data_IF_679201010358
#
_entry.id   IF_679201010358
#
_cell.length_a   1.000
_cell.length_b   1.000
_cell.length_c   1.000
_cell.angle_alpha   90.00
_cell.angle_beta   90.00
_cell.angle_gamma   90.00
#
_symmetry.space_group_name_H-M   'P 1'
#
loop_
_entity.id
_entity.type
_entity.pdbx_description
1 polymer ?
#
# COMPACT_ATOMS: atom_id res chain seq x y z
N UNK A 1 4.02 -7.50 -13.26
CA UNK A 1 3.72 -6.31 -12.64
C UNK A 1 3.98 -5.79 -11.29
N UNK A 2 4.20 -4.15 -11.11
CA UNK A 2 5.14 -3.83 -9.76
C UNK A 2 3.63 -2.87 -8.99
N UNK A 3 3.71 -2.97 -7.80
CA UNK A 3 2.95 -1.82 -7.15
C UNK A 3 3.74 -1.36 -5.86
N UNK A 4 4.04 -0.26 -6.11
CA UNK A 4 4.76 0.32 -5.00
C UNK A 4 3.70 1.08 -4.31
N UNK A 5 3.59 1.20 -2.69
CA UNK A 5 3.05 2.21 -1.04
C UNK A 5 4.34 2.32 -1.13
N UNK A 6 4.03 3.77 -0.55
CA UNK A 6 5.08 4.50 0.17
C UNK A 6 3.89 5.65 1.25
N UNK A 7 4.07 5.82 2.56
CA UNK A 7 3.90 6.88 3.70
C UNK A 7 5.36 7.49 3.54
N UNK A 8 5.02 8.72 3.02
CA UNK A 8 6.51 9.98 2.41
C UNK A 8 6.31 10.46 3.82
N UNK A 9 5.24 11.20 4.42
CA UNK A 9 5.34 12.33 5.61
C UNK A 9 5.90 13.27 5.17
N UNK A 10 4.86 14.07 3.83
CA UNK A 10 5.33 14.89 3.20
C UNK A 10 6.80 14.84 1.95
N UNK A 11 5.89 15.23 0.80
CA UNK A 11 6.49 15.12 -0.83
C UNK A 11 7.05 16.98 -0.84
N UNK A 12 6.90 17.58 -0.20
CA UNK A 12 7.47 19.06 -0.61
C UNK A 12 8.98 19.50 0.29
N UNK A 13 9.37 18.29 0.34
CA UNK A 13 11.08 18.22 0.12
C UNK A 13 11.71 17.83 -1.09
N UNK A 14 12.53 18.33 -1.55
CA UNK A 14 13.40 18.08 -2.64
C UNK A 14 13.86 16.44 -2.70
N UNK A 15 14.64 16.14 -1.54
CA UNK A 15 15.05 14.70 -1.33
C UNK A 15 14.27 13.69 -1.54
N UNK A 16 12.76 13.41 -0.88
CA UNK A 16 11.68 12.83 -1.17
C UNK A 16 11.37 12.84 -2.63
N UNK A 17 11.22 13.93 -3.45
CA UNK A 17 10.85 14.01 -4.84
C UNK A 17 12.02 13.08 -5.75
N UNK A 18 13.20 13.49 -5.70
CA UNK A 18 14.23 12.56 -5.93
C UNK A 18 14.10 11.11 -5.68
N UNK A 19 14.07 10.52 -4.19
CA UNK A 19 13.96 9.47 -3.73
C UNK A 19 12.52 8.60 -4.70
N UNK A 20 11.55 9.31 -4.51
CA UNK A 20 10.38 8.47 -5.00
C UNK A 20 10.52 8.39 -7.25
N UNK A 21 11.48 9.36 -7.52
CA UNK A 21 11.70 8.83 -9.11
C UNK A 21 12.61 7.93 -8.72
N UNK A 22 13.68 7.63 -8.22
CA UNK A 22 14.84 6.68 -8.25
C UNK A 22 13.95 5.40 -8.07
N UNK A 23 12.99 5.16 -7.07
CA UNK A 23 12.04 4.22 -6.77
C UNK A 23 11.50 3.87 -8.21
N UNK A 24 10.95 4.95 -8.80
CA UNK A 24 10.02 4.69 -9.88
C UNK A 24 10.91 4.31 -11.04
N UNK A 25 12.00 4.67 -11.35
CA UNK A 25 13.17 4.41 -12.34
C UNK A 25 13.44 3.36 -12.23
N UNK A 26 14.08 2.58 -10.80
CA UNK A 26 14.38 1.31 -10.04
C UNK A 26 13.37 -0.29 -10.64
N UNK A 27 12.48 0.31 -10.18
CA UNK A 27 11.56 -0.75 -10.38
C UNK A 27 9.87 -0.68 -10.71
N UNK A 28 10.10 0.79 -11.78
CA UNK A 28 9.16 0.87 -13.07
C UNK A 28 7.34 0.56 -12.77
N UNK A 29 6.76 0.68 -11.50
CA UNK A 29 5.79 0.19 -10.50
C UNK A 29 4.41 0.86 -12.07
N UNK A 30 3.55 0.00 -12.05
CA UNK A 30 2.45 0.52 -12.90
C UNK A 30 1.74 1.61 -12.40
N UNK A 31 1.20 0.86 -10.98
CA UNK A 31 0.30 1.59 -9.71
C UNK A 31 1.40 2.31 -8.90
N UNK A 32 1.30 3.33 -7.98
CA UNK A 32 1.68 4.00 -6.94
C UNK A 32 0.31 4.66 -6.37
N UNK A 33 0.65 4.20 -4.71
CA UNK A 33 0.19 4.90 -3.72
C UNK A 33 0.86 5.38 -2.89
N UNK A 34 0.44 6.63 -2.72
CA UNK A 34 1.76 7.81 -1.56
C UNK A 34 0.65 7.77 -0.68
N UNK A 35 0.97 7.89 0.48
CA UNK A 35 -0.07 8.25 1.59
C UNK A 35 0.78 9.37 2.24
N UNK A 36 -0.17 10.42 3.45
CA UNK A 36 0.81 11.62 3.54
C UNK A 36 1.53 12.35 3.06
N UNK A 37 0.87 12.91 1.55
CA UNK A 37 1.86 13.54 0.82
C UNK A 37 2.06 15.45 1.65
N UNK A 38 1.01 15.74 2.18
CA UNK A 38 0.75 16.71 3.35
C UNK A 38 0.85 18.19 2.13
N UNK A 39 0.80 17.76 1.17
CA UNK A 39 0.40 18.89 0.04
C UNK A 39 -0.87 18.18 -0.89
N UNK A 40 -1.32 19.22 -1.84
CA UNK A 40 -2.12 18.82 -2.96
C UNK A 40 -1.24 18.10 -3.87
N UNK A 41 -2.03 17.29 -5.20
CA UNK A 41 -0.91 16.90 -6.24
C UNK A 41 -0.37 17.41 -7.20
N UNK A 42 -1.62 18.82 -7.24
CA UNK A 42 -1.36 20.26 -8.32
C UNK A 42 -0.57 21.07 -7.74
N UNK A 43 0.40 20.92 -6.79
CA UNK A 43 1.41 21.75 -6.45
C UNK A 43 2.59 20.89 -6.39
N UNK A 44 2.87 20.03 -7.20
CA UNK A 44 3.99 19.28 -8.16
C UNK A 44 3.98 19.41 -9.19
N UNK A 45 4.78 20.03 -9.69
CA UNK A 45 4.76 20.49 -11.35
C UNK A 45 4.38 19.44 -12.41
N UNK A 46 3.83 19.83 -13.06
CA UNK A 46 3.06 18.91 -14.26
C UNK A 46 4.74 18.00 -14.43
N UNK A 47 5.66 18.53 -14.92
CA UNK A 47 6.59 17.97 -15.49
C UNK A 47 7.51 17.30 -14.77
N UNK A 48 7.18 17.29 -13.37
CA UNK A 48 7.68 15.91 -12.50
C UNK A 48 7.11 14.39 -13.08
N UNK A 49 5.69 14.41 -12.71
CA UNK A 49 4.68 13.52 -12.82
C UNK A 49 5.38 13.05 -14.46
N UNK A 50 5.38 13.80 -15.62
CA UNK A 50 5.80 13.64 -16.76
C UNK A 50 7.11 12.77 -17.07
N UNK A 51 8.03 13.21 -15.85
CA UNK A 51 9.59 12.28 -15.75
C UNK A 51 9.70 11.16 -15.06
N UNK A 52 8.68 10.96 -14.66
CA UNK A 52 8.62 9.76 -14.66
C UNK A 52 7.56 8.78 -14.61
N UNK A 53 6.72 9.56 -15.74
CA UNK A 53 5.95 8.42 -16.28
C UNK A 53 4.20 8.71 -15.88
N UNK A 54 4.30 9.23 -14.57
CA UNK A 54 3.01 9.18 -13.93
C UNK A 54 2.01 10.42 -15.20
N UNK A 55 0.80 9.77 -15.55
CA UNK A 55 -0.03 11.10 -16.45
C UNK A 55 -2.08 11.10 -15.80
N UNK A 56 -2.05 10.09 -14.49
CA UNK A 56 -3.08 10.22 -14.54
C UNK A 56 -2.91 9.72 -12.41
N UNK A 57 -3.74 10.61 -11.76
CA UNK A 57 -3.89 10.16 -10.42
C UNK A 57 -5.68 9.88 -9.85
N UNK A 58 -5.65 9.42 -8.46
CA UNK A 58 -6.94 9.51 -7.96
C UNK A 58 -6.58 9.69 -6.35
N UNK A 59 -7.01 10.84 -5.45
CA UNK A 59 -7.33 11.37 -4.59
C UNK A 59 -7.95 10.96 -3.40
N UNK A 60 -7.87 10.42 -1.96
CA UNK A 60 -8.93 9.93 -1.57
C UNK A 60 -9.84 11.41 -1.08
N UNK A 61 -10.73 10.94 -1.00
CA UNK A 61 -12.21 12.00 -0.11
C UNK A 61 -11.72 12.02 1.50
N UNK A 62 -11.89 13.50 1.47
CA UNK A 62 -11.53 13.76 3.15
C UNK A 62 -12.80 14.86 3.64
N UNK A 63 -13.34 14.99 2.57
CA UNK A 63 -14.36 16.48 2.74
C UNK A 63 -13.69 17.85 2.75
N UNK A 64 -13.59 18.84 3.29
CA UNK A 64 -12.87 19.99 3.67
C UNK A 64 -11.82 19.54 3.81
N UNK A 65 -10.73 18.63 4.56
CA UNK A 65 -9.27 18.14 4.60
C UNK A 65 -8.75 17.84 3.57
N UNK A 66 -7.04 18.27 3.74
CA UNK A 66 -6.74 17.56 2.36
C UNK A 66 -6.25 16.57 2.27
N UNK A 67 -6.17 15.99 0.93
CA UNK A 67 -6.44 14.39 0.47
C UNK A 67 -4.96 13.70 1.15
N UNK A 68 -4.95 12.76 1.82
CA UNK A 68 -3.37 12.09 2.32
C UNK A 68 -3.10 10.40 1.72
N UNK A 69 -4.11 10.46 0.67
CA UNK A 69 -3.76 9.07 0.14
C UNK A 69 -4.26 9.63 -1.45
N UNK A 70 -3.17 9.15 -1.97
CA UNK A 70 -3.16 9.63 -3.81
C UNK A 70 -3.05 8.10 -4.30
N UNK A 71 -3.69 7.58 -5.53
CA UNK A 71 -2.98 6.43 -6.46
C UNK A 71 -2.89 7.23 -7.73
N UNK A 72 -1.79 7.18 -8.08
CA UNK A 72 -0.76 7.45 -9.15
C UNK A 72 -0.48 6.49 -10.74
N UNK A 73 -0.76 6.25 -11.60
CA UNK A 73 -0.30 5.70 -12.81
C UNK A 73 -0.11 6.10 -14.34
N UNK A 74 0.44 5.48 -14.71
CA UNK A 74 0.69 5.59 -16.40
C UNK A 74 0.02 5.23 -17.42
N UNK A 75 0.43 5.23 -18.72
CA UNK A 75 0.14 4.70 -19.89
C UNK A 75 -0.76 3.15 -19.76
N UNK A 76 0.30 2.28 -19.48
CA UNK A 76 -0.05 0.88 -19.41
C UNK A 76 -0.98 0.42 -18.67
N UNK A 77 -1.78 1.40 -17.82
CA UNK A 77 -3.11 0.80 -17.19
C UNK A 77 -4.27 1.83 -17.40
N UNK A 78 -5.10 1.03 -17.00
CA UNK A 78 -6.51 2.21 -16.81
C UNK A 78 -7.38 2.18 -16.00
N UNK A 79 -7.09 2.25 -14.70
CA UNK A 79 -7.77 1.42 -13.72
C UNK A 79 -9.19 2.63 -13.76
N UNK A 80 -10.29 2.07 -13.41
CA UNK A 80 -11.97 2.26 -13.02
C UNK A 80 -11.37 2.63 -11.32
N UNK A 81 -12.02 3.65 -10.99
CA UNK A 81 -12.06 3.72 -9.35
C UNK A 81 -13.58 3.10 -8.83
N UNK A 82 -13.17 2.29 -8.25
CA UNK A 82 -14.89 1.70 -7.93
C UNK A 82 -15.25 2.10 -6.41
N UNK A 83 -13.94 2.07 -5.47
CA UNK A 83 -14.69 2.96 -4.18
C UNK A 83 -13.70 3.47 -3.55
N UNK A 84 -14.03 5.12 -2.87
CA UNK A 84 -12.80 5.65 -2.32
C UNK A 84 -13.45 6.08 -1.39
N UNK A 85 -12.99 6.40 -0.13
CA UNK A 85 -13.11 6.92 1.54
C UNK A 85 -11.93 7.86 2.31
N UNK A 86 -11.90 8.24 3.02
CA UNK A 86 -10.98 8.94 3.66
C UNK A 86 -9.90 7.97 4.03
N UNK A 87 -10.69 7.27 3.92
CA UNK A 87 -8.72 5.85 4.31
C UNK A 87 -8.58 4.87 3.28
N UNK A 88 -9.04 4.75 2.34
CA UNK A 88 -8.62 3.91 1.35
C UNK A 88 -8.91 4.27 -0.25
N UNK A 89 -8.67 3.88 -1.09
CA UNK A 89 -9.07 3.87 -2.80
C UNK A 89 -8.71 2.33 -3.52
N UNK A 90 -9.42 2.58 -4.15
CA UNK A 90 -10.08 1.21 -4.34
C UNK A 90 -10.09 0.82 -6.43
N UNK A 91 -9.38 0.24 -6.84
CA UNK A 91 -9.35 0.36 -7.91
C UNK A 91 -9.29 -1.36 -8.95
N UNK A 92 -10.38 -0.95 -9.87
CA UNK A 92 -10.09 -2.15 -10.79
C UNK A 92 -9.53 -2.26 -12.01
N UNK A 93 -8.47 -3.48 -12.53
CA UNK A 93 -7.66 -3.10 -13.61
C UNK A 93 -7.81 -4.67 -13.92
N UNK A 94 -8.03 -4.13 -15.45
CA UNK A 94 -7.52 -5.23 -16.24
C UNK A 94 -6.02 -5.28 -16.60
N UNK A 95 -5.69 -6.40 -15.98
CA UNK A 95 -4.07 -6.82 -16.03
C UNK A 95 -4.07 -8.50 -16.41
N UNK A 96 -3.26 -8.49 -17.89
CA UNK A 96 -3.22 -9.51 -18.30
C UNK A 96 -4.22 -10.76 -19.00
N UNK A 97 -5.22 -9.78 -19.41
CA UNK A 97 -6.85 -10.07 -19.58
C UNK A 97 -7.60 -10.67 -18.28
N UNK A 98 -7.17 -10.63 -17.03
CA UNK A 98 -7.91 -10.63 -16.14
C UNK A 98 -8.04 -9.25 -14.62
N UNK A 99 -9.13 -9.14 -14.59
CA UNK A 99 -9.62 -8.37 -13.90
C UNK A 99 -8.64 -8.71 -11.99
N UNK A 100 -8.67 -7.62 -11.93
CA UNK A 100 -8.14 -7.49 -10.36
C UNK A 100 -8.65 -6.25 -9.67
N UNK A 101 -8.63 -6.26 -8.39
CA UNK A 101 -9.05 -5.24 -7.13
C UNK A 101 -7.82 -4.74 -6.98
N UNK A 102 -7.28 -3.82 -6.51
CA UNK A 102 -6.29 -3.53 -5.66
C UNK A 102 -6.72 -2.28 -5.00
N UNK A 103 -6.64 -2.25 -3.51
CA UNK A 103 -7.17 -1.12 -2.34
C UNK A 103 -5.65 -0.73 -2.31
N UNK A 104 -5.62 0.71 -2.04
CA UNK A 104 -4.76 1.61 -1.44
C UNK A 104 -5.05 1.56 -0.46
N UNK A 105 -4.24 1.54 1.29
CA UNK A 105 -4.59 1.91 2.22
C UNK A 105 -3.70 2.86 3.13
N UNK A 106 -4.55 4.06 3.75
CA UNK A 106 -4.30 4.51 4.98
C UNK A 106 -4.84 5.06 5.82
N UNK A 107 -5.09 4.16 6.39
CA UNK A 107 -6.05 3.79 7.72
C UNK A 107 -5.50 4.37 8.81
N UNK A 108 -6.98 5.07 9.50
CA UNK A 108 -6.77 6.18 10.71
C UNK A 108 -6.01 5.61 11.98
N UNK A 109 -5.36 6.23 12.76
CA UNK A 109 -4.80 5.47 13.93
C UNK A 109 -5.60 5.80 14.69
N UNK A 110 -6.75 6.46 15.13
CA UNK A 110 -7.58 5.84 15.61
C UNK A 110 -8.71 5.00 15.61
N UNK A 111 -8.85 3.52 16.37
CA UNK A 111 -9.51 2.42 16.51
C UNK A 111 -10.75 2.11 15.75
N UNK A 112 -11.81 3.52 16.34
CA UNK A 112 -13.04 3.71 15.93
C UNK A 112 -12.94 3.98 14.44
N UNK A 113 -12.46 4.59 14.27
CA UNK A 113 -12.26 5.17 12.35
C UNK A 113 -11.86 3.94 11.71
N UNK A 114 -11.12 3.12 12.30
CA UNK A 114 -10.36 1.78 11.53
C UNK A 114 -12.05 0.47 11.37
N UNK A 115 -12.49 0.82 12.55
CA UNK A 115 -14.02 -0.09 12.15
C UNK A 115 -14.30 -0.26 11.24
N UNK A 116 -14.76 1.48 10.97
CA UNK A 116 -15.52 1.65 9.77
C UNK A 116 -14.85 1.33 8.26
N UNK A 117 -13.34 1.42 8.04
CA UNK A 117 -12.84 1.25 7.01
C UNK A 117 -13.17 0.01 6.76
N UNK A 118 -12.83 -1.18 7.99
CA UNK A 118 -13.04 -2.32 8.14
C UNK A 118 -14.79 -3.15 7.45
N UNK A 119 -15.54 -2.11 7.92
CA UNK A 119 -16.60 -2.29 7.21
C UNK A 119 -16.69 -2.06 5.82
N UNK A 120 -16.33 -0.96 5.42
CA UNK A 120 -16.69 -0.56 4.05
C UNK A 120 -15.77 -1.40 3.16
N UNK A 121 -14.87 -2.00 3.46
CA UNK A 121 -14.03 -3.26 2.53
C UNK A 121 -14.35 -4.45 2.59
N UNK A 122 -14.84 -4.53 3.83
CA UNK A 122 -16.01 -5.94 3.70
C UNK A 122 -17.38 -5.76 2.57
N UNK A 123 -17.65 -5.00 2.75
CA UNK A 123 -19.15 -4.58 1.91
C UNK A 123 -18.44 -4.41 0.15
N UNK A 124 -17.40 -4.25 -0.08
CA UNK A 124 -17.01 -3.66 -1.33
C UNK A 124 -16.67 -5.02 -1.64
N UNK A 125 -15.59 -5.89 -0.99
CA UNK A 125 -15.58 -7.41 -1.28
C UNK A 125 -16.57 -8.10 -1.29
N UNK A 126 -17.24 -8.01 -1.19
CA UNK A 126 -18.75 -8.91 -1.15
C UNK A 126 -19.77 -8.33 -2.51
N UNK A 127 -19.73 -6.83 -2.69
CA UNK A 127 -20.10 -6.60 -3.96
C UNK A 127 -19.17 -7.08 -5.55
N UNK A 128 -17.79 -6.79 -5.32
CA UNK A 128 -16.98 -7.51 -6.65
C UNK A 128 -16.15 -8.36 -6.22
N UNK A 129 -16.33 -9.80 -6.81
CA UNK A 129 -15.78 -11.08 -6.57
C UNK A 129 -14.87 -11.11 -7.27
N UNK A 130 -13.43 -11.44 -7.30
CA UNK A 130 -12.56 -12.02 -7.96
C UNK A 130 -11.39 -11.71 -7.15
N UNK A 131 -9.86 -11.03 -7.95
CA UNK A 131 -8.65 -11.11 -7.62
C UNK A 131 -8.63 -9.88 -6.39
N UNK A 132 -8.33 -9.79 -5.05
CA UNK A 132 -8.40 -8.93 -4.45
C UNK A 132 -6.49 -8.53 -3.69
N UNK A 133 -5.83 -7.78 -4.42
CA UNK A 133 -4.67 -7.03 -3.21
C UNK A 133 -5.25 -5.60 -2.50
N UNK A 134 -4.23 -5.73 -1.07
CA UNK A 134 -4.94 -5.09 -0.56
C UNK A 134 -3.41 -4.39 0.34
N UNK A 135 -3.12 -3.15 -0.07
CA UNK A 135 -1.59 -2.91 0.33
C UNK A 135 -1.45 -1.58 1.29
N UNK A 136 -0.77 -1.25 1.90
CA UNK A 136 -0.64 0.30 2.65
C UNK A 136 0.05 0.24 4.36
N UNK A 137 -0.53 1.55 4.41
CA UNK A 137 -0.12 1.52 6.29
C UNK A 137 -1.67 1.56 6.63
N UNK A 138 -1.98 0.26 7.44
CA UNK A 138 -2.96 0.05 8.22
C UNK A 138 -3.39 0.58 9.56
N UNK A 139 -2.26 1.21 9.84
CA UNK A 139 -2.07 1.87 11.68
C UNK A 139 -2.27 1.04 12.05
N UNK A 140 -2.36 -0.23 12.20
CA UNK A 140 -2.73 -1.55 13.15
C UNK A 140 -1.89 -2.63 12.75
N UNK A 141 -1.75 -3.42 14.44
CA UNK A 141 -0.94 -4.50 13.88
C UNK A 141 -1.13 -5.52 14.72
N UNK A 142 -1.08 -7.02 14.16
CA UNK A 142 -1.24 -8.52 14.19
C UNK A 142 -1.28 -8.68 16.01
N UNK A 143 -0.17 -8.40 16.62
CA UNK A 143 -0.20 -8.83 18.05
C UNK A 143 0.75 -8.45 18.71
N UNK A 144 1.62 -8.23 19.50
CA UNK A 144 2.70 -7.63 20.27
C UNK A 144 4.18 -8.21 19.81
N UNK A 145 4.11 -9.31 18.65
CA UNK A 145 5.24 -9.57 17.83
C UNK A 145 5.89 -8.54 16.92
N UNK A 146 4.40 -7.48 16.46
CA UNK A 146 4.61 -6.71 15.36
C UNK A 146 5.13 -5.52 15.99
N UNK A 147 5.43 -5.35 17.52
CA UNK A 147 5.77 -4.16 18.27
C UNK A 147 7.26 -4.32 19.06
N UNK A 148 7.81 -3.53 18.91
CA UNK A 148 9.14 -3.39 19.83
C UNK A 148 8.71 -1.70 20.51
N UNK A 149 9.43 -1.96 21.84
CA UNK A 149 9.69 -0.96 22.47
C UNK A 149 7.91 -0.49 23.15
N UNK A 150 8.13 0.33 24.21
CA UNK A 150 7.15 0.91 25.44
C UNK A 150 5.94 0.11 26.11
N UNK A 151 4.55 0.11 26.13
CA UNK A 151 3.73 -1.08 26.32
C UNK A 151 3.42 -1.55 24.73
N UNK A 152 2.82 -2.71 25.25
CA UNK A 152 2.18 -3.68 24.05
C UNK A 152 1.17 -2.79 23.39
N UNK A 153 0.86 -3.31 22.14
CA UNK A 153 -0.17 -3.05 21.12
C UNK A 153 -1.65 -3.11 22.01
N UNK A 154 -2.93 -1.92 21.87
CA UNK A 154 -4.28 -2.53 22.52
C UNK A 154 -4.39 -3.52 21.68
N UNK A 155 -5.24 -4.68 23.01
CA UNK A 155 -5.31 -6.07 22.45
C UNK A 155 -6.54 -6.01 21.34
N UNK A 156 -7.55 -4.91 22.01
CA UNK A 156 -8.84 -5.13 21.21
C UNK A 156 -8.56 -4.55 19.68
N UNK A 157 -7.54 -3.51 19.03
CA UNK A 157 -7.18 -3.25 17.80
C UNK A 157 -6.37 -4.19 16.80
N UNK A 158 -5.68 -5.05 17.85
CA UNK A 158 -5.08 -5.93 17.35
C UNK A 158 -5.96 -7.26 16.82
N UNK A 159 -6.87 -7.61 17.71
CA UNK A 159 -8.13 -8.58 17.36
C UNK A 159 -9.21 -7.96 16.39
N UNK A 160 -9.42 -6.27 16.09
CA UNK A 160 -10.23 -6.71 15.36
C UNK A 160 -9.80 -6.32 13.60
N UNK A 161 -8.31 -5.93 13.91
CA UNK A 161 -7.45 -6.07 12.58
C UNK A 161 -7.22 -7.75 12.05
N UNK A 162 -7.33 -8.72 12.85
CA UNK A 162 -7.23 -9.99 12.41
C UNK A 162 -8.70 -10.30 12.35
N UNK A 163 -9.44 -9.99 12.89
CA UNK A 163 -10.81 -10.50 12.64
C UNK A 163 -11.22 -10.42 11.20
N UNK A 164 -10.94 -8.85 11.00
CA UNK A 164 -11.24 -8.47 9.40
C UNK A 164 -11.07 -9.31 8.25
N UNK A 165 -9.31 -9.44 8.46
CA UNK A 165 -8.91 -10.27 7.47
C UNK A 165 -9.29 -11.52 7.44
N UNK A 166 -9.86 -12.31 8.67
CA UNK A 166 -10.10 -13.45 8.90
C UNK A 166 -11.43 -13.67 8.47
N UNK A 167 -12.55 -12.94 8.69
CA UNK A 167 -13.55 -12.68 8.28
C UNK A 167 -14.00 -12.84 6.53
N UNK A 168 -13.21 -11.82 6.38
CA UNK A 168 -12.60 -12.05 4.42
C UNK A 168 -11.68 -12.93 3.80
N UNK A 169 -11.63 -13.82 4.48
CA UNK A 169 -10.58 -14.94 3.67
C UNK A 169 -9.55 -14.51 2.95
N UNK A 170 -8.62 -13.24 3.88
CA UNK A 170 -7.83 -13.25 3.17
C UNK A 170 -6.17 -13.06 4.34
N UNK A 171 -5.49 -13.48 3.28
CA UNK A 171 -3.76 -13.55 3.91
C UNK A 171 -2.83 -12.74 3.92
N UNK A 172 -1.98 -12.67 4.88
CA UNK A 172 -1.26 -11.76 4.70
C UNK A 172 0.71 -12.15 4.27
N UNK A 173 0.44 -11.27 3.03
CA UNK A 173 1.79 -11.56 2.69
C UNK A 173 3.46 -11.53 3.26
N UNK A 174 4.20 -12.65 3.38
CA UNK A 174 5.05 -12.49 4.01
C UNK A 174 6.28 -11.15 3.60
N UNK A 175 6.73 -10.62 3.83
CA UNK A 175 7.49 -9.06 2.87
C UNK A 175 9.39 -9.75 3.51
N UNK A 176 10.03 -8.82 2.79
CA UNK A 176 11.39 -9.42 2.47
C UNK A 176 11.81 -8.03 3.05
N UNK A 177 12.92 -7.80 3.75
CA UNK A 177 13.52 -6.76 3.83
C UNK A 177 13.04 -6.35 5.11
N UNK A 178 12.83 -5.10 5.68
CA UNK A 178 12.95 -4.88 7.04
C UNK A 178 11.26 -5.60 7.85
N UNK A 179 11.11 -6.12 8.74
CA UNK A 179 10.04 -6.82 9.09
C UNK A 179 9.52 -5.81 10.13
N UNK A 180 9.87 -4.86 10.66
CA UNK A 180 9.68 -3.41 11.17
C UNK A 180 9.31 -2.19 10.34
N UNK A 181 8.11 -2.21 9.70
CA UNK A 181 7.75 -1.06 8.66
C UNK A 181 8.32 0.56 9.10
N UNK A 182 7.92 0.95 10.22
CA UNK A 182 7.85 1.91 10.97
C UNK A 182 8.76 2.12 11.91
N UNK A 183 9.03 3.22 12.57
CA UNK A 183 10.04 3.68 13.48
C UNK A 183 9.52 5.21 13.96
N UNK A 184 9.56 5.85 15.15
CA UNK A 184 9.48 6.90 15.73
C UNK A 184 10.81 7.62 15.96
N UNK A 185 11.70 7.09 15.44
CA UNK A 185 13.06 8.19 14.96
C UNK A 185 13.96 7.89 16.65
N UNK A 186 13.81 7.53 17.62
CA UNK A 186 14.16 7.70 18.45
C UNK A 186 15.15 6.85 19.00
N UNK A 187 16.13 6.96 19.87
CA UNK A 187 16.73 5.75 20.20
C UNK A 187 16.84 5.28 21.28
N UNK A 188 17.48 4.12 22.26
CA UNK A 188 17.09 3.91 23.41
C UNK A 188 16.22 3.26 23.83
N UNK A 189 15.46 3.61 24.99
CA UNK A 189 14.56 3.34 25.81
C UNK A 189 13.14 3.65 25.17
N UNK A 190 13.51 4.81 24.70
CA UNK A 190 12.26 5.35 23.48
C UNK A 190 12.00 4.92 22.35
N UNK A 191 13.07 4.28 21.91
CA UNK A 191 12.75 3.67 20.67
C UNK A 191 11.61 2.62 20.76
N UNK A 192 10.34 3.20 18.95
CA UNK A 192 9.56 2.29 18.88
C UNK A 192 9.37 1.84 17.52
N UNK A 193 9.44 0.64 17.22
CA UNK A 193 9.07 0.35 16.08
C UNK A 193 7.97 -0.62 15.96
N UNK A 194 7.35 -0.58 14.98
CA UNK A 194 5.84 -1.12 14.29
C UNK A 194 5.41 -1.46 13.12
N UNK A 195 5.12 -3.13 12.91
CA UNK A 195 4.64 -3.24 11.64
C UNK A 195 2.68 -2.80 11.07
N UNK A 196 3.49 -1.68 10.45
CA UNK A 196 2.34 -0.64 10.12
C UNK A 196 1.76 -1.22 8.11
N UNK A 197 2.83 -1.14 8.31
CA UNK A 197 2.34 -0.84 6.64
C UNK A 197 2.96 -2.96 6.02
N UNK A 198 1.86 -2.95 5.14
CA UNK A 198 2.13 -4.90 4.65
C UNK A 198 1.14 -4.96 3.35
N UNK A 199 1.35 -6.13 3.05
CA UNK A 199 0.57 -6.64 1.86
C UNK A 199 -0.32 -7.38 2.17
N UNK A 200 -1.82 -7.46 1.94
CA UNK A 200 -2.73 -8.53 1.99
C UNK A 200 -3.51 -8.55 0.50
N UNK A 201 -3.86 -10.44 0.56
CA UNK A 201 -4.40 -10.85 -0.33
C UNK A 201 -5.38 -11.93 -0.65
N UNK A 202 -6.57 -12.17 -1.37
CA UNK A 202 -7.23 -12.98 -1.01
C UNK A 202 -6.90 -14.30 -1.23
N UNK A 203 -6.96 -15.58 -1.35
CA UNK A 203 -6.67 -17.03 -1.84
C UNK A 203 -7.15 -16.91 -3.14
N UNK A 204 -7.70 -16.75 -3.89
CA UNK A 204 -7.74 -16.33 -5.14
C UNK A 204 -6.50 -15.77 -6.11
N UNK A 205 -6.07 -14.76 -5.54
CA UNK A 205 -5.36 -13.89 -5.93
C UNK A 205 -3.96 -15.34 -5.62
N UNK A 206 -3.68 -15.89 -4.86
CA UNK A 206 -2.81 -16.42 -4.56
C UNK A 206 -2.52 -17.98 -5.55
N UNK A 207 -3.79 -18.39 -5.95
CA UNK A 207 -3.99 -19.11 -6.52
C UNK A 207 -3.90 -18.95 -8.18
N UNK A 208 -3.69 -17.63 -8.51
CA UNK A 208 -3.67 -17.39 -10.04
C UNK A 208 -1.82 -16.68 -9.87
N UNK A 209 -1.37 -16.08 -9.20
CA UNK A 209 0.21 -15.23 -8.80
C UNK A 209 0.61 -15.74 -7.74
N UNK A 210 0.98 -17.16 -7.49
CA UNK A 210 1.58 -17.73 -6.62
C UNK A 210 3.01 -17.29 -6.10
N UNK A 211 3.86 -16.02 -7.01
CA UNK A 211 5.50 -15.73 -6.60
C UNK A 211 4.77 -14.56 -6.75
N UNK A 212 3.71 -13.61 -6.18
CA UNK A 212 3.63 -12.60 -5.22
C UNK A 212 4.61 -12.07 -4.71
N UNK A 213 5.34 -11.61 -4.61
CA UNK A 213 6.81 -11.02 -3.55
C UNK A 213 6.14 -9.77 -2.62
N UNK A 214 5.97 -9.47 -1.93
CA UNK A 214 6.05 -8.08 -0.62
C UNK A 214 7.63 -7.64 -0.03
N UNK A 215 7.78 -6.27 -0.60
CA UNK A 215 9.62 -6.00 -0.61
C UNK A 215 9.05 -4.93 0.31
N UNK A 216 9.72 -4.74 1.79
CA UNK A 216 9.87 -3.43 2.35
C UNK A 216 11.53 -2.71 1.87
N UNK A 217 11.33 -1.90 1.33
CA UNK A 217 12.77 -1.33 0.93
C UNK A 217 13.23 -0.32 1.60
N UNK A 218 14.84 0.12 1.22
CA UNK A 218 15.19 0.69 2.01
C UNK A 218 14.51 2.20 2.48
N UNK A 219 14.56 2.75 3.43
CA UNK A 219 13.86 3.58 4.08
C UNK A 219 14.83 5.13 3.94
N UNK A 220 14.29 5.66 3.59
CA UNK A 220 14.76 7.71 3.35
C UNK A 220 13.55 8.61 3.71
N UNK A 221 14.25 9.53 4.15
CA UNK A 221 13.42 10.74 4.52
C UNK A 221 12.16 10.60 5.24
N UNK A 222 11.46 9.60 5.13
CA UNK A 222 10.16 8.96 6.32
C UNK A 222 10.49 7.88 7.76
N UNK A 223 9.37 7.95 8.14
CA UNK A 223 9.57 7.70 9.54
C UNK A 223 8.75 5.63 8.91
N UNK A 224 8.56 5.63 7.87
CA UNK A 224 8.19 4.21 7.00
C UNK A 224 9.21 4.08 6.09
N UNK A 225 9.25 2.77 5.80
CA UNK A 225 9.43 2.06 4.45
C UNK A 225 8.59 1.70 2.92
N UNK A 226 9.48 2.00 2.18
CA UNK A 226 8.35 1.91 0.79
C UNK A 226 8.17 0.67 1.65
N UNK A 227 6.84 -0.03 0.31
CA UNK A 227 6.82 -1.62 0.00
C UNK A 227 6.60 -1.36 -1.38
N UNK A 228 7.09 -2.38 -2.07
CA UNK A 228 7.50 -3.11 -3.25
C UNK A 228 6.67 -4.47 -3.63
N UNK A 229 5.18 -4.60 -4.05
CA UNK A 229 4.68 -5.61 -4.32
C UNK A 229 5.35 -5.84 -5.66
N UNK A 230 5.71 -7.27 -6.11
CA UNK A 230 6.18 -7.63 -7.63
C UNK A 230 5.25 -8.99 -7.54
N UNK A 231 4.61 -9.07 -8.77
CA UNK A 231 3.82 -10.47 -9.11
C UNK A 231 4.07 -10.61 -10.39
N UNK A 232 4.69 -12.02 -10.49
CA UNK A 232 5.58 -12.24 -12.02
C UNK A 232 4.48 -13.05 -12.43
N UNK A 233 3.94 -12.70 -13.89
CA UNK A 233 3.07 -13.63 -14.98
C UNK A 233 3.04 -14.83 -15.22
N UNK A 234 2.41 -15.98 -15.42
CA UNK A 234 2.96 -17.12 -15.68
C UNK A 234 3.53 -17.44 -17.29
N UNK A 235 3.69 -16.43 -17.49
CA UNK A 235 4.67 -16.48 -18.92
C UNK A 235 6.15 -16.27 -18.97
N UNK A 236 6.53 -16.04 -17.55
CA UNK A 236 8.12 -15.67 -17.38
C UNK A 236 8.77 -17.21 -17.28
N UNK A 237 8.23 -18.27 -17.07
CA UNK A 237 8.95 -19.29 -16.75
C UNK A 237 9.50 -20.02 -18.59
N UNK A 238 9.04 -19.62 -19.08
CA UNK A 238 9.53 -20.46 -20.57
C UNK A 238 10.72 -20.01 -21.47
N UNK A 239 11.19 -18.95 -20.92
CA UNK A 239 12.45 -18.18 -21.76
C UNK A 239 13.50 -18.65 -21.12
N UNK A 240 13.75 -18.93 -20.04
CA UNK A 240 14.76 -19.27 -19.02
C UNK A 240 15.35 -21.01 -19.21
N UNK A 241 14.93 -21.66 -19.85
CA UNK A 241 15.13 -23.21 -19.88
C UNK A 241 15.53 -23.62 -20.97
N UNK A 242 15.70 -22.77 -22.11
CA UNK A 242 16.29 -23.30 -23.25
C UNK A 242 17.96 -22.11 -23.60
N UNK A 243 19.00 -22.97 -23.05
CA UNK A 243 20.03 -22.69 -23.40
C UNK A 243 20.94 -23.22 -22.57
#
# INVERSE_FOLDING_TARGET
>A
MNILFWNLRGIGNVDTCITLRNLFLTHKPLLIFIAEPMIEVSQIPAWYWQSIGVLKFCVNDRHSLLPNLWALWGRDISPSIIFVSSQCIVLEILFQQTTIYVAGIYASTSYLSRCHLWADLTRVIGMYHGLWLFLGDFNAVLGAHEKRGRRPPPSLSCMDFLHWSNANLLSHLPSFGSFFTWSNGRLGLEKVTLRLDRAISNIVWLNVWQRTTCSSLVRHHSDHHPLLISVEGLNDMDISRGL
#
